data_IF_757239953681
#
_entry.id   IF_757239953681
#
_cell.length_a   1.000
_cell.length_b   1.000
_cell.length_c   1.000
_cell.angle_alpha   90.00
_cell.angle_beta   90.00
_cell.angle_gamma   90.00
#
_symmetry.space_group_name_H-M   'P 1'
#
loop_
_entity.id
_entity.type
_entity.pdbx_description
1 polymer ?
#
# COMPACT_ATOMS: atom_id res chain seq x y z
N UNK A 1 -11.15 0.67 2.36
CA UNK A 1 -11.11 1.74 2.87
C UNK A 1 -10.14 3.04 2.18
N UNK A 2 -10.87 4.19 2.46
CA UNK A 2 -10.35 5.96 2.45
C UNK A 2 -10.29 6.83 3.57
N UNK A 3 -9.78 7.50 3.25
CA UNK A 3 -9.51 8.81 4.39
C UNK A 3 -8.96 9.73 3.05
N UNK A 4 -9.51 10.89 3.69
CA UNK A 4 -8.96 12.60 2.88
C UNK A 4 -6.97 12.48 2.45
N UNK A 5 -6.16 11.25 2.98
CA UNK A 5 -4.74 11.44 2.48
C UNK A 5 -4.35 9.73 2.09
N UNK A 6 -4.77 9.13 2.74
CA UNK A 6 -4.92 7.91 2.45
C UNK A 6 -5.69 6.74 2.36
N UNK A 7 -5.19 5.55 1.59
CA UNK A 7 -6.50 4.52 0.80
C UNK A 7 -5.64 3.01 1.19
N UNK A 8 -6.25 2.16 1.87
CA UNK A 8 -5.97 0.83 1.92
C UNK A 8 -6.29 0.26 0.24
N UNK A 9 -5.19 -0.65 -0.38
CA UNK A 9 -4.87 -1.33 -1.58
C UNK A 9 -5.06 -2.81 -0.81
N UNK A 10 -5.63 -3.72 -1.38
CA UNK A 10 -5.05 -5.24 -2.04
C UNK A 10 -4.98 -5.61 -2.86
N UNK A 11 -4.14 -6.62 -3.19
CA UNK A 11 -3.58 -6.79 -4.33
C UNK A 11 -2.92 -8.50 -4.15
N UNK A 12 -3.09 -9.55 -4.44
CA UNK A 12 -2.95 -10.70 -4.72
C UNK A 12 -4.34 -11.77 -5.27
N UNK A 13 -4.16 -12.98 -4.37
CA UNK A 13 -4.69 -13.93 -4.67
C UNK A 13 -5.17 -14.79 -3.53
N UNK A 14 -6.83 -15.16 -3.42
CA UNK A 14 -7.32 -15.91 -2.41
C UNK A 14 -7.47 -17.25 -2.74
N UNK A 15 -6.76 -18.39 -2.18
CA UNK A 15 -7.57 -19.85 -2.65
C UNK A 15 -8.75 -20.20 -1.75
N UNK A 16 -9.55 -20.33 -2.44
CA UNK A 16 -10.72 -20.68 -1.22
C UNK A 16 -10.86 -22.22 -1.04
N UNK A 17 -10.44 -22.85 -2.17
CA UNK A 17 -10.58 -24.26 -1.86
C UNK A 17 -9.57 -24.34 -1.17
N UNK A 18 -9.01 -23.76 -1.22
CA UNK A 18 -7.79 -24.70 -0.11
C UNK A 18 -7.64 -24.06 1.40
N UNK A 19 -8.34 -23.24 1.46
CA UNK A 19 -8.66 -21.86 2.77
C UNK A 19 -7.06 -21.21 2.63
N UNK A 20 -6.65 -20.80 1.23
CA UNK A 20 -5.09 -19.93 1.56
C UNK A 20 -5.03 -18.19 1.38
N UNK A 21 -4.39 -18.08 1.83
CA UNK A 21 -3.88 -16.56 1.08
C UNK A 21 -2.80 -16.75 -0.18
N UNK A 22 -2.60 -16.26 -0.98
CA UNK A 22 -1.56 -16.67 -1.92
C UNK A 22 -0.87 -15.47 -2.00
N UNK A 23 -0.07 -14.67 -1.91
CA UNK A 23 0.60 -13.61 -1.64
C UNK A 23 -0.18 -12.51 -2.08
N UNK A 24 -1.10 -12.25 -0.96
CA UNK A 24 -1.77 -10.89 -0.93
C UNK A 24 -0.95 -10.10 -0.16
N UNK A 25 -1.12 -9.04 -0.74
CA UNK A 25 -0.47 -7.70 -0.12
C UNK A 25 -1.32 -6.77 0.13
N UNK A 26 -1.19 -5.82 1.22
CA UNK A 26 -2.39 -5.33 2.10
C UNK A 26 -1.15 -3.88 2.09
N UNK A 27 -1.55 -2.10 1.18
CA UNK A 27 -0.35 -1.48 1.22
C UNK A 27 -1.56 -0.45 1.72
N UNK A 28 -0.90 0.39 2.26
CA UNK A 28 -1.40 2.27 2.54
C UNK A 28 -1.06 2.89 1.21
N UNK A 29 -1.88 3.60 0.76
CA UNK A 29 -1.43 3.84 -0.29
C UNK A 29 -2.11 5.28 -0.24
N UNK A 30 -1.04 6.66 -0.94
CA UNK A 30 -1.52 8.05 -0.88
C UNK A 30 -2.96 7.90 -2.17
N UNK A 31 -2.66 9.62 -1.82
CA UNK A 31 -3.73 9.99 -3.20
C UNK A 31 -3.47 9.95 -4.51
N UNK A 32 -2.25 9.83 -4.80
CA UNK A 32 -1.62 8.80 -6.18
C UNK A 32 -1.76 7.55 -6.87
N UNK A 33 -1.88 6.82 -5.15
CA UNK A 33 -1.42 5.73 -5.53
C UNK A 33 -0.50 4.84 -4.61
N UNK A 34 0.51 5.65 -4.29
CA UNK A 34 2.19 4.91 -3.81
C UNK A 34 1.87 4.72 -2.96
N UNK A 35 2.05 3.67 -2.84
CA UNK A 35 2.24 2.67 -1.39
C UNK A 35 3.21 3.25 -0.39
N UNK A 36 3.01 3.96 0.44
CA UNK A 36 3.64 4.21 1.95
C UNK A 36 4.15 3.18 2.87
N UNK A 37 3.45 2.09 2.80
CA UNK A 37 3.70 0.83 3.98
C UNK A 37 3.16 -0.41 2.89
N UNK A 38 3.87 -1.20 3.37
CA UNK A 38 3.49 -2.87 2.64
C UNK A 38 3.38 -3.49 3.84
N UNK A 39 2.35 -4.54 3.77
CA UNK A 39 2.50 -6.03 4.68
C UNK A 39 2.17 -7.18 3.59
N UNK A 40 2.74 -7.92 3.80
CA UNK A 40 2.17 -9.19 3.45
C UNK A 40 1.78 -10.28 3.66
N UNK A 41 0.92 -11.22 3.52
CA UNK A 41 -0.05 -12.21 3.71
C UNK A 41 0.17 -13.57 3.14
N UNK A 42 0.52 -14.62 3.89
CA UNK A 42 0.72 -15.86 3.28
C UNK A 42 -0.19 -16.63 3.95
N UNK A 43 -0.13 -18.01 4.06
CA UNK A 43 -0.36 -18.94 4.85
C UNK A 43 -1.94 -19.41 4.46
N UNK A 44 -2.44 -19.96 5.72
CA UNK A 44 -4.40 -20.43 5.76
C UNK A 44 -4.87 -19.39 6.26
N UNK A 45 -6.14 -19.66 5.73
CA UNK A 45 -6.98 -18.44 6.91
C UNK A 45 -7.15 -18.38 8.06
N UNK A 46 -7.33 -19.59 8.41
CA UNK A 46 -7.39 -19.72 10.22
C UNK A 46 -5.99 -19.31 10.83
N UNK A 47 -4.87 -19.59 10.11
CA UNK A 47 -3.70 -19.08 10.48
C UNK A 47 -2.74 -18.72 10.00
N UNK A 48 -2.99 -16.90 9.51
CA UNK A 48 -1.66 -16.86 8.08
C UNK A 48 -0.64 -15.96 8.93
N UNK A 49 0.46 -16.53 7.80
CA UNK A 49 1.36 -15.72 8.20
C UNK A 49 1.65 -14.73 7.88
N UNK A 50 1.75 -13.47 8.66
CA UNK A 50 1.50 -12.01 8.22
C UNK A 50 2.92 -11.33 8.49
N UNK A 51 3.73 -10.87 7.32
CA UNK A 51 5.36 -10.72 7.38
C UNK A 51 5.35 -9.22 7.78
N UNK A 52 6.30 -8.83 8.75
CA UNK A 52 6.39 -7.66 9.15
C UNK A 52 6.32 -6.60 7.81
N UNK A 53 5.81 -5.17 8.77
CA UNK A 53 5.50 -3.65 8.03
C UNK A 53 6.51 -3.92 7.13
N UNK A 54 6.85 -3.48 5.78
CA UNK A 54 7.75 -2.79 5.20
C UNK A 54 7.32 -1.49 5.32
N UNK A 55 8.21 -0.60 5.79
CA UNK A 55 8.05 0.94 5.75
C UNK A 55 9.01 1.70 4.73
N UNK A 56 8.20 2.07 3.50
CA UNK A 56 8.38 2.32 1.92
C UNK A 56 9.55 4.07 2.16
N UNK A 57 8.82 4.70 3.22
CA UNK A 57 8.73 6.23 2.98
C UNK A 57 9.47 6.35 4.71
N UNK A 58 9.93 5.45 5.26
CA UNK A 58 10.07 5.79 6.97
C UNK A 58 11.09 7.28 7.56
N UNK A 59 10.64 8.10 7.83
CA UNK A 59 11.14 8.89 8.94
C UNK A 59 12.55 9.89 8.22
N UNK A 60 12.14 10.00 6.49
CA UNK A 60 13.89 10.92 5.75
C UNK A 60 13.08 12.41 5.93
N UNK A 61 12.63 13.16 7.16
CA UNK A 61 12.04 14.34 7.58
C UNK A 61 12.48 15.59 6.32
N UNK A 62 13.67 15.63 5.88
CA UNK A 62 14.41 17.03 5.18
C UNK A 62 14.48 16.57 3.92
N UNK A 63 14.74 15.01 3.66
CA UNK A 63 14.95 14.35 2.12
C UNK A 63 13.50 13.85 1.65
N UNK A 64 12.51 13.92 2.64
CA UNK A 64 11.18 13.66 1.81
C UNK A 64 10.58 15.19 1.36
N UNK A 65 11.17 16.04 2.10
CA UNK A 65 10.24 17.38 1.60
C UNK A 65 11.09 17.44 0.22
N UNK A 66 12.27 17.46 -0.09
CA UNK A 66 13.03 17.79 -1.20
C UNK A 66 12.54 16.79 -2.44
N UNK A 67 12.64 15.86 -2.04
CA UNK A 67 11.84 14.69 -3.10
C UNK A 67 10.53 14.94 -3.46
N UNK A 68 9.82 15.35 -2.09
CA UNK A 68 8.26 15.96 -2.50
C UNK A 68 8.05 16.98 -3.69
N UNK A 69 9.34 17.84 -3.28
CA UNK A 69 9.61 19.05 -4.19
C UNK A 69 10.12 18.96 -5.22
N UNK A 70 10.83 17.41 -5.81
CA UNK A 70 11.54 17.46 -6.52
C UNK A 70 10.17 16.25 -7.27
N UNK A 71 9.35 15.85 -6.92
CA UNK A 71 8.22 15.50 -7.70
C UNK A 71 7.33 15.83 -8.06
N UNK A 72 6.51 17.37 -7.37
CA UNK A 72 6.18 18.12 -8.23
C UNK A 72 7.01 19.31 -9.12
N UNK A 73 8.29 19.31 -9.07
CA UNK A 73 8.81 19.68 -10.40
C UNK A 73 8.97 18.30 -11.60
N UNK A 74 9.01 17.29 -11.64
CA UNK A 74 9.57 16.24 -12.26
C UNK A 74 8.54 15.03 -12.60
N UNK A 75 7.35 15.18 -11.53
CA UNK A 75 6.37 14.46 -11.76
C UNK A 75 6.73 13.22 -11.33
N UNK A 76 7.09 12.98 -10.26
CA UNK A 76 7.46 11.76 -9.33
C UNK A 76 6.71 10.33 -9.68
N UNK A 77 7.37 9.60 -10.76
CA UNK A 77 6.57 8.04 -10.77
C UNK A 77 7.08 7.20 -9.93
N UNK A 78 6.26 7.17 -8.79
CA UNK A 78 6.46 5.80 -8.04
C UNK A 78 5.55 4.53 -8.66
N UNK A 79 5.37 3.32 -8.50
CA UNK A 79 4.85 2.43 -9.09
C UNK A 79 3.70 2.44 -8.80
N UNK A 80 2.05 2.70 -9.17
CA UNK A 80 0.97 2.19 -9.25
C UNK A 80 0.52 0.99 -8.35
N UNK A 81 0.30 0.95 -6.87
CA UNK A 81 -0.01 -0.08 -6.56
C UNK A 81 -1.80 -0.30 -6.64
N UNK A 82 -2.38 0.33 -7.08
CA UNK A 82 -3.80 0.45 -7.14
C UNK A 82 -4.23 1.95 -8.25
N UNK A 83 -4.80 2.10 -8.80
CA UNK A 83 -5.30 3.46 -9.78
C UNK A 83 -7.09 3.69 -9.17
N UNK A 84 -7.52 2.69 -8.90
CA UNK A 84 -9.12 2.72 -8.52
C UNK A 84 -9.44 3.89 -7.29
N UNK A 85 -10.52 4.85 -7.35
CA UNK A 85 -10.36 5.66 -6.29
C UNK A 85 -12.03 5.28 -5.51
N UNK A 86 -11.69 5.28 -4.07
CA UNK A 86 -12.97 4.51 -3.01
C UNK A 86 -12.77 6.26 -2.65
N UNK A 87 -13.80 6.83 -2.31
CA UNK A 87 -14.11 7.95 -1.53
C UNK A 87 -14.34 7.99 0.09
N UNK A 88 -13.60 8.71 0.94
CA UNK A 88 -13.24 8.84 2.12
C UNK A 88 -14.76 8.32 2.84
N UNK A 89 -15.11 7.82 3.73
CA UNK A 89 -16.60 8.17 4.20
C UNK A 89 -16.95 9.38 5.01
N UNK A 90 -18.24 9.81 4.44
CA UNK A 90 -18.31 11.24 5.24
C UNK A 90 -18.22 11.05 7.02
#
# INVERSE_FOLDING_TARGET
MATNENRIALTGSLDFANERFSDVAVALVDGNGCAKLRQKIRGSFRKPEVEKVHVLQSVAGPVLKLFKQAEKLLGGKCEVVYAGSVGPPK
#
